data_IF_383206278138
#
_entry.id   IF_383206278138
#
_cell.length_a   1.000
_cell.length_b   1.000
_cell.length_c   1.000
_cell.angle_alpha   90.00
_cell.angle_beta   90.00
_cell.angle_gamma   90.00
#
_symmetry.space_group_name_H-M   'P 1'
#
loop_
_entity.id
_entity.type
_entity.pdbx_description
1 polymer ?
#
# COMPACT_ATOMS: atom_id res chain seq x y z
N UNK A 1 -5.11 4.86 10.99
CA UNK A 1 -6.89 4.71 10.29
C UNK A 1 -6.33 4.40 8.41
N UNK A 2 -4.86 4.28 8.05
CA UNK A 2 -4.83 3.78 7.12
C UNK A 2 -4.91 2.48 6.40
N UNK A 3 -4.62 1.55 7.17
CA UNK A 3 -4.97 0.23 7.14
C UNK A 3 -6.36 -0.60 6.75
N UNK A 4 -7.06 -0.11 7.39
CA UNK A 4 -8.99 -0.15 7.28
C UNK A 4 -9.53 0.48 5.93
N UNK A 5 -8.78 1.47 5.67
CA UNK A 5 -9.28 1.70 4.25
C UNK A 5 -8.54 1.14 3.21
N UNK A 6 -7.05 0.80 3.21
CA UNK A 6 -6.57 -0.21 1.98
C UNK A 6 -7.02 -1.62 2.29
N UNK A 7 -7.80 -1.80 3.40
CA UNK A 7 -8.36 -3.31 3.34
C UNK A 7 -9.80 -3.07 2.37
N UNK A 8 -10.15 -1.69 2.35
CA UNK A 8 -11.63 -1.46 1.48
C UNK A 8 -10.85 -1.31 0.32
N UNK A 9 -9.85 -0.94 -0.27
CA UNK A 9 -8.96 -0.97 -1.31
C UNK A 9 -9.13 -2.49 -1.76
N UNK A 10 -8.55 -2.94 -1.07
CA UNK A 10 -8.50 -4.47 -1.30
C UNK A 10 -9.74 -5.09 -1.45
N UNK A 11 -10.53 -5.02 -0.86
CA UNK A 11 -12.39 -5.25 -1.55
C UNK A 11 -12.57 -5.04 -2.45
N UNK A 12 -12.14 -3.69 -3.09
CA UNK A 12 -12.81 -3.25 -4.37
C UNK A 12 -11.99 -3.47 -5.79
N UNK A 13 -10.54 -4.14 -5.67
CA UNK A 13 -10.19 -4.39 -6.14
C UNK A 13 -10.06 -6.00 -6.70
N UNK A 14 -11.01 -6.86 -5.75
CA UNK A 14 -11.26 -8.31 -5.59
C UNK A 14 -9.83 -9.02 -5.81
N UNK A 15 -10.57 -10.16 -6.59
CA UNK A 15 -9.53 -11.18 -7.46
C UNK A 15 -8.05 -10.56 -7.94
N UNK A 16 -7.94 -9.51 -8.33
CA UNK A 16 -6.68 -8.65 -8.96
C UNK A 16 -5.56 -8.71 -7.75
N UNK A 17 -5.82 -8.57 -6.37
CA UNK A 17 -4.74 -8.68 -5.24
C UNK A 17 -4.63 -10.04 -5.36
N UNK A 18 -3.49 -9.89 -5.39
CA UNK A 18 -2.44 -10.96 -5.49
C UNK A 18 -2.14 -12.02 -6.67
N UNK A 19 -2.63 -11.45 -7.95
CA UNK A 19 -2.40 -11.43 -8.95
C UNK A 19 -1.73 -10.69 -10.06
N UNK A 20 -2.76 -9.58 -10.26
CA UNK A 20 -2.41 -8.68 -10.93
C UNK A 20 -1.54 -7.65 -10.24
N UNK A 21 -2.08 -7.61 -9.13
CA UNK A 21 -1.50 -6.21 -7.76
C UNK A 21 -1.07 -6.97 -6.59
N UNK A 22 -0.12 -6.59 -5.94
CA UNK A 22 0.49 -6.90 -4.83
C UNK A 22 1.05 -6.03 -3.58
N UNK A 23 0.05 -6.11 -1.86
CA UNK A 23 0.03 -4.90 -1.29
C UNK A 23 1.57 -5.33 -0.59
N UNK A 24 1.90 -4.06 0.06
CA UNK A 24 2.99 -4.36 1.02
C UNK A 24 2.86 -3.20 2.22
N UNK A 25 2.47 -3.62 3.53
CA UNK A 25 3.15 -2.94 4.01
C UNK A 25 3.98 -3.26 4.98
N UNK A 26 5.38 -1.99 5.14
CA UNK A 26 6.79 -2.39 5.80
C UNK A 26 6.26 -1.13 7.39
N UNK A 27 6.71 -2.49 8.30
CA UNK A 27 6.89 -1.30 9.46
C UNK A 27 8.12 -0.11 9.66
N UNK A 28 7.54 0.46 10.30
CA UNK A 28 8.52 2.03 10.17
C UNK A 28 9.25 1.29 11.54
N UNK A 29 9.25 0.21 12.65
CA UNK A 29 9.14 0.33 13.84
C UNK A 29 10.16 -1.28 13.84
N UNK A 30 10.95 -1.83 13.03
CA UNK A 30 11.04 -3.44 13.29
C UNK A 30 11.60 -3.77 14.74
N UNK A 31 11.62 -2.94 15.67
CA UNK A 31 12.59 -3.51 16.69
C UNK A 31 11.17 -3.64 17.48
N UNK A 32 10.53 -3.57 17.07
CA UNK A 32 8.48 -3.69 17.76
C UNK A 32 7.60 -4.34 17.56
N UNK A 33 7.41 -4.13 15.99
CA UNK A 33 7.07 -5.05 14.97
C UNK A 33 7.43 -6.32 14.77
N UNK A 34 7.24 -7.15 15.58
CA UNK A 34 7.75 -8.77 15.15
C UNK A 34 6.43 -9.28 14.13
N UNK A 35 7.00 -10.79 13.40
CA UNK A 35 6.32 -11.01 12.43
C UNK A 35 5.16 -11.58 12.78
N UNK A 36 4.87 -11.82 14.33
CA UNK A 36 3.73 -12.15 15.01
C UNK A 36 2.92 -11.38 15.16
N UNK A 37 3.08 -10.40 15.69
CA UNK A 37 2.52 -9.01 16.48
C UNK A 37 1.96 -8.33 14.98
N UNK A 38 3.05 -8.60 13.92
CA UNK A 38 2.64 -7.93 12.47
C UNK A 38 1.31 -8.72 11.55
N UNK A 39 1.42 -10.09 12.03
CA UNK A 39 0.19 -11.20 11.34
C UNK A 39 -1.23 -10.68 12.39
N UNK A 40 -1.15 -10.71 13.98
CA UNK A 40 -2.25 -10.41 14.28
C UNK A 40 -2.74 -9.33 14.49
N UNK A 41 -1.96 -7.93 13.72
CA UNK A 41 -2.37 -6.52 13.42
C UNK A 41 -3.23 -7.67 12.09
N UNK A 42 -2.64 -7.85 11.30
CA UNK A 42 -3.44 -7.98 9.79
C UNK A 42 -4.67 -8.60 9.76
N UNK A 43 -4.65 -10.14 10.64
CA UNK A 43 -5.79 -10.10 10.96
C UNK A 43 -7.02 -9.63 11.83
N UNK A 44 -6.48 -8.68 12.69
CA UNK A 44 -7.76 -8.05 13.19
C UNK A 44 -8.04 -6.74 11.95
N UNK A 45 -7.55 -6.73 10.78
CA UNK A 45 -8.06 -5.79 9.70
C UNK A 45 -8.55 -6.43 8.68
N UNK A 46 -8.45 -7.86 8.77
CA UNK A 46 -9.29 -8.18 7.84
C UNK A 46 -8.77 -8.64 6.43
N UNK A 47 -7.27 -8.33 6.64
CA UNK A 47 -6.26 -8.78 5.36
C UNK A 47 -6.59 -10.01 4.58
N UNK A 48 -6.79 -9.29 3.65
CA UNK A 48 -6.85 -11.03 2.29
C UNK A 48 -5.95 -11.17 1.77
N UNK A 49 -5.74 -12.41 0.77
CA UNK A 49 -4.61 -12.94 0.26
C UNK A 49 -3.94 -11.65 -0.74
N UNK A 50 -2.37 -11.60 -1.09
CA UNK A 50 -1.65 -10.81 -1.98
C UNK A 50 -1.25 -9.98 -0.97
N UNK A 51 -1.52 -9.52 0.31
CA UNK A 51 -1.43 -8.44 0.84
C UNK A 51 -0.45 -8.76 2.10
N UNK A 52 1.15 -8.75 2.45
CA UNK A 52 2.03 -9.24 3.35
C UNK A 52 1.97 -7.31 4.28
N UNK A 53 2.40 -8.05 5.38
CA UNK A 53 2.80 -6.70 6.02
C UNK A 53 4.41 -7.79 6.44
N UNK A 54 5.41 -7.02 6.44
CA UNK A 54 7.01 -6.88 6.64
C UNK A 54 7.47 -6.27 7.32
N UNK A 55 8.15 -7.37 8.00
CA UNK A 55 9.46 -6.18 9.00
C UNK A 55 10.86 -6.70 8.36
N UNK A 56 11.36 -6.42 9.33
CA UNK A 56 13.36 -7.24 8.92
C UNK A 56 14.31 -6.15 9.88
N UNK A 57 15.52 -6.16 9.57
CA UNK A 57 16.46 -5.51 10.15
C UNK A 57 16.07 -3.90 9.95
N UNK A 58 16.79 -3.22 11.04
CA UNK A 58 16.11 -1.51 10.90
C UNK A 58 17.44 -1.01 9.86
N UNK A 59 18.42 -1.66 9.32
CA UNK A 59 19.21 -1.17 8.11
C UNK A 59 18.22 -1.41 7.08
N UNK A 60 18.02 -2.41 6.85
CA UNK A 60 17.15 -3.35 5.49
C UNK A 60 15.62 -2.27 6.00
N UNK A 61 14.96 -1.92 6.55
CA UNK A 61 13.28 -0.97 6.49
C UNK A 61 14.04 0.10 6.21
N UNK A 62 15.18 1.03 6.62
CA UNK A 62 15.83 2.38 6.12
C UNK A 62 15.93 2.63 5.10
N UNK A 63 16.58 1.34 4.46
CA UNK A 63 16.85 0.86 3.09
C UNK A 63 15.89 1.35 1.93
N UNK A 64 15.23 0.17 2.00
CA UNK A 64 13.08 0.53 1.54
C UNK A 64 12.84 1.36 1.42
N UNK A 65 12.97 1.74 2.85
CA UNK A 65 11.89 3.49 2.77
C UNK A 65 12.73 4.61 2.36
N UNK A 66 13.61 4.59 2.24
CA UNK A 66 14.24 5.66 1.24
C UNK A 66 14.31 5.44 0.03
N UNK A 67 14.74 3.81 -0.52
CA UNK A 67 14.78 3.89 -1.83
C UNK A 67 13.57 4.26 -2.53
N UNK A 68 12.37 3.62 -1.92
CA UNK A 68 10.93 4.06 -2.43
C UNK A 68 10.56 5.62 -2.12
N UNK A 69 11.36 6.47 -1.27
CA UNK A 69 10.64 7.75 -1.32
C UNK A 69 9.79 8.02 -0.08
N UNK A 70 9.55 6.83 0.61
CA UNK A 70 8.71 6.40 2.13
C UNK A 70 9.50 7.12 3.16
N UNK A 71 10.67 8.11 3.57
CA UNK A 71 10.94 8.36 4.59
C UNK A 71 10.85 9.68 4.46
N UNK A 72 10.62 10.64 5.40
CA UNK A 72 10.97 11.72 6.09
C UNK A 72 11.62 12.00 6.86
N UNK A 73 12.96 12.71 6.87
CA UNK A 73 13.63 13.63 8.03
C UNK A 73 12.77 13.75 9.49
N UNK A 74 11.85 13.52 9.32
CA UNK A 74 10.79 13.85 10.15
C UNK A 74 10.06 12.64 11.19
N UNK A 75 10.42 11.29 10.55
CA UNK A 75 9.89 10.08 10.68
C UNK A 75 11.07 9.58 12.21
N UNK A 76 12.30 10.43 12.52
CA UNK A 76 13.04 10.24 13.64
C UNK A 76 12.73 10.88 14.88
N UNK A 77 11.94 12.09 14.56
CA UNK A 77 11.95 12.64 15.74
C UNK A 77 10.03 12.35 16.25
N UNK A 78 9.43 12.67 15.38
CA UNK A 78 7.79 12.44 15.42
C UNK A 78 7.15 11.25 14.81
N UNK A 79 7.18 10.24 15.74
CA UNK A 79 6.14 8.61 15.36
C UNK A 79 5.13 8.96 14.72
N UNK A 80 4.42 9.99 15.48
CA UNK A 80 2.92 10.74 14.87
C UNK A 80 2.52 11.51 13.55
N UNK A 81 4.17 12.08 13.28
CA UNK A 81 4.18 13.14 12.12
C UNK A 81 4.11 12.89 11.04
N UNK A 82 3.63 11.20 10.48
CA UNK A 82 3.83 10.63 9.08
C UNK A 82 2.79 10.92 8.23
N UNK A 83 3.14 11.47 7.08
CA UNK A 83 1.91 11.27 6.24
C UNK A 83 2.06 10.19 5.87
N UNK A 84 1.22 9.33 5.54
CA UNK A 84 0.81 7.67 5.15
C UNK A 84 0.53 7.79 3.40
N UNK A 85 2.59 7.86 3.72
CA UNK A 85 3.10 7.73 1.76
C UNK A 85 3.04 5.95 1.03
N UNK A 86 1.86 6.04 0.23
CA UNK A 86 1.34 4.82 -0.45
C UNK A 86 2.44 5.28 -1.38
N UNK A 87 3.32 4.19 -2.18
CA UNK A 87 3.87 4.02 -3.54
C UNK A 87 2.84 2.93 -4.11
N UNK A 88 2.81 4.22 -5.34
CA UNK A 88 1.82 2.91 -6.20
C UNK A 88 3.24 2.16 -7.31
N UNK A 89 3.17 1.01 -8.09
CA UNK A 89 4.23 1.15 -8.71
C UNK A 89 3.85 -0.27 -10.24
N UNK A 90 4.14 0.31 -10.61
CA UNK A 90 3.95 -0.69 -12.03
C UNK A 90 5.93 -1.19 -12.69
N UNK A 91 6.25 -2.04 -12.24
CA UNK A 91 7.44 -2.48 -12.31
C UNK A 91 8.04 -2.96 -13.92
N UNK A 92 6.79 -3.64 -14.89
CA UNK A 92 6.83 -3.75 -16.25
C UNK A 92 6.82 -2.22 -17.12
N UNK A 93 6.43 -1.79 -16.72
CA UNK A 93 6.75 -0.09 -17.58
C UNK A 93 7.55 0.84 -16.85
N UNK A 94 8.10 0.61 -15.47
CA UNK A 94 9.20 1.60 -14.81
C UNK A 94 8.25 2.48 -14.03
N UNK A 95 7.10 2.88 -14.11
CA UNK A 95 5.94 3.73 -13.17
C UNK A 95 5.77 3.68 -12.20
N UNK A 96 6.09 4.68 -11.53
CA UNK A 96 5.97 4.43 -10.01
C UNK A 96 5.28 6.19 -9.39
N UNK A 97 4.40 6.14 -9.00
CA UNK A 97 3.67 7.06 -8.43
C UNK A 97 3.69 6.98 -6.69
N UNK A 98 3.75 8.60 -5.93
CA UNK A 98 3.94 8.84 -4.53
C UNK A 98 2.33 9.16 -4.43
N UNK A 99 1.55 8.78 -3.97
CA UNK A 99 0.12 8.97 -3.16
C UNK A 99 -0.19 8.99 -1.67
N UNK A 100 -1.51 9.14 -1.33
CA UNK A 100 -1.86 9.33 0.28
C UNK A 100 -2.47 8.02 0.55
N UNK A 101 -2.37 7.14 1.67
CA UNK A 101 -3.05 5.93 1.97
C UNK A 101 -3.96 6.49 2.67
N UNK A 102 -4.79 7.54 2.96
CA UNK A 102 -6.04 8.18 3.65
C UNK A 102 -7.07 8.95 3.18
N UNK A 103 -6.78 8.57 1.14
CA UNK A 103 -7.97 9.23 0.38
C UNK A 103 -8.84 8.36 0.65
N UNK A 104 -10.43 9.01 -0.19
CA UNK A 104 -11.48 8.10 -0.74
C UNK A 104 -11.06 6.48 -0.97
N UNK A 105 -11.05 5.56 -0.25
CA UNK A 105 -11.05 3.83 -1.24
C UNK A 105 -11.53 3.70 -2.20
N UNK A 106 -12.73 4.04 -2.48
CA UNK A 106 -13.08 4.22 -4.12
C UNK A 106 -12.02 5.27 -4.99
N UNK A 107 -12.04 6.44 -4.68
CA UNK A 107 -10.99 6.88 -5.65
C UNK A 107 -9.88 6.16 -6.15
N UNK A 108 -8.91 5.90 -5.00
CA UNK A 108 -7.68 5.33 -4.85
C UNK A 108 -7.99 3.93 -5.68
N UNK A 109 -8.64 3.12 -5.80
CA UNK A 109 -9.10 1.90 -6.45
C UNK A 109 -8.91 2.31 -8.24
N UNK A 110 -10.04 3.21 -8.13
CA UNK A 110 -10.37 3.81 -9.43
C UNK A 110 -9.23 4.15 -10.20
N UNK A 111 -8.20 4.98 -9.44
CA UNK A 111 -7.01 5.54 -9.91
C UNK A 111 -6.04 4.41 -10.26
N UNK A 112 -6.10 3.59 -9.39
CA UNK A 112 -5.17 2.44 -9.47
C UNK A 112 -5.34 1.36 -10.87
N UNK A 113 -6.88 1.56 -10.98
CA UNK A 113 -7.60 0.79 -12.56
C UNK A 113 -7.28 1.17 -13.38
N UNK A 114 -6.99 2.85 -13.36
CA UNK A 114 -6.59 3.61 -14.84
C UNK A 114 -5.20 3.57 -14.97
N UNK A 115 -4.31 3.63 -13.41
CA UNK A 115 -3.23 3.66 -13.64
C UNK A 115 -2.71 2.51 -14.38
N UNK A 116 -2.76 1.07 -14.03
CA UNK A 116 -2.80 -0.06 -14.24
C UNK A 116 -3.32 -0.60 -15.68
N UNK A 117 -4.26 0.26 -16.60
CA UNK A 117 -4.85 -0.19 -17.26
C UNK A 117 -5.52 -1.30 -17.72
N UNK A 118 -6.32 -1.44 -16.19
CA UNK A 118 -7.38 -2.29 -15.96
C UNK A 118 -8.85 -2.16 -16.52
N UNK A 119 -8.83 -0.82 -17.00
CA UNK A 119 -10.21 -0.52 -18.28
C UNK A 119 -10.79 -1.55 -18.83
N UNK A 120 -11.82 -2.22 -18.08
CA UNK A 120 -13.22 -3.03 -19.25
C UNK A 120 -13.50 -2.13 -19.80
N UNK A 121 -13.54 -2.89 -21.38
CA UNK A 121 -14.14 -1.90 -22.45
C UNK A 121 -15.56 -1.47 -21.96
N UNK A 122 -16.18 -1.04 -21.62
CA UNK A 122 -17.44 0.09 -21.99
C UNK A 122 -17.68 1.17 -22.07
N UNK A 123 -17.42 1.02 -23.60
CA UNK A 123 -17.51 1.93 -24.68
C UNK A 123 -18.83 2.53 -23.78
N UNK A 124 -18.90 3.89 -23.49
CA UNK A 124 -20.20 4.73 -23.19
C UNK A 124 -20.42 5.37 -24.60
N UNK A 125 -21.26 4.48 -25.12
CA UNK A 125 -22.19 5.08 -26.22
C UNK A 125 -22.65 6.33 -25.56
N UNK A 126 -22.32 7.60 -25.71
CA UNK A 126 -23.33 8.80 -26.09
C UNK A 126 -23.92 8.64 -27.26
N UNK A 127 -25.66 8.47 -26.85
CA UNK A 127 -26.78 8.79 -27.78
C UNK A 127 -26.48 10.23 -28.37
#
# INVERSE_FOLDING_TARGET
METAKLAQVQRLLGDRVGKDVFFYSISIDPTHDTPEALKAYAERFHVGPGWLFLTGKDEDVRLVSKKLGLSSPTDAVTRDGHQPALMVGNEATGEWMRNSAVENPKFLAAMMSDFFGWRTGKSVRTY
#
